data_IF_007531175286
#
_entry.id   IF_007531175286
#
_cell.length_a   1.000
_cell.length_b   1.000
_cell.length_c   1.000
_cell.angle_alpha   90.00
_cell.angle_beta   90.00
_cell.angle_gamma   90.00
#
_symmetry.space_group_name_H-M   'P 1'
#
loop_
_entity.id
_entity.type
_entity.pdbx_description
1 polymer ?
#
# COMPACT_ATOMS: atom_id res chain seq x y z
N UNK A 1 30.12 -17.29 4.26
CA UNK A 1 28.10 -16.86 4.07
C UNK A 1 28.11 -15.50 4.85
N UNK A 2 27.60 -15.03 4.02
CA UNK A 2 27.25 -13.62 4.15
C UNK A 2 25.90 -14.16 4.84
N UNK A 3 25.54 -13.46 5.86
CA UNK A 3 23.87 -13.54 6.34
C UNK A 3 22.94 -12.56 5.29
N UNK A 4 21.73 -13.27 5.09
CA UNK A 4 20.88 -12.65 4.60
C UNK A 4 20.24 -10.93 5.43
N UNK A 5 20.98 -9.78 4.63
CA UNK A 5 20.73 -8.78 5.72
C UNK A 5 19.52 -8.75 5.86
N UNK A 6 19.07 -8.81 7.10
CA UNK A 6 17.07 -8.61 7.15
C UNK A 6 16.84 -7.48 6.52
N UNK A 7 17.56 -6.26 6.71
CA UNK A 7 16.97 -4.85 5.99
C UNK A 7 17.18 -5.32 4.50
N UNK A 8 15.52 -4.66 4.33
CA UNK A 8 15.35 -4.38 2.81
C UNK A 8 16.26 -3.60 1.73
N UNK A 9 16.27 -3.82 0.75
CA UNK A 9 17.59 -2.90 -0.11
C UNK A 9 17.09 -1.43 -0.13
N UNK A 10 17.75 -0.32 -0.32
CA UNK A 10 17.50 0.59 -0.35
C UNK A 10 16.67 1.41 -1.41
N UNK A 11 16.72 0.69 -2.77
CA UNK A 11 15.60 0.31 -3.87
C UNK A 11 14.36 -0.04 -3.77
N UNK A 12 14.17 -0.71 -2.36
CA UNK A 12 13.24 -0.86 -2.06
C UNK A 12 12.05 0.18 -1.48
N UNK A 13 13.26 0.48 -0.57
CA UNK A 13 12.21 1.72 0.41
C UNK A 13 12.36 3.26 -0.25
N UNK A 14 13.03 2.79 -1.17
CA UNK A 14 12.93 4.24 -2.18
C UNK A 14 11.49 4.41 -3.26
N UNK A 15 11.19 2.64 -3.97
CA UNK A 15 9.91 2.90 -4.63
C UNK A 15 8.86 2.53 -3.28
N UNK A 16 8.54 2.55 -2.11
CA UNK A 16 7.97 2.59 -1.17
C UNK A 16 7.61 3.77 -0.49
N UNK A 17 8.88 4.67 -0.68
CA UNK A 17 8.62 6.04 -0.83
C UNK A 17 7.94 7.03 -1.47
N UNK A 18 8.22 7.12 -3.09
CA UNK A 18 7.49 7.12 -4.09
C UNK A 18 6.15 6.88 -4.09
N UNK A 19 5.69 5.60 -3.54
CA UNK A 19 4.53 5.73 -3.35
C UNK A 19 3.87 5.86 -2.14
N UNK A 20 4.38 6.31 -1.36
CA UNK A 20 3.98 7.08 -0.33
C UNK A 20 3.50 8.54 -0.08
N UNK A 21 4.22 9.23 -1.53
CA UNK A 21 4.45 10.40 -1.88
C UNK A 21 3.21 10.65 -3.04
N UNK A 22 2.84 9.61 -3.45
CA UNK A 22 1.63 10.22 -4.63
C UNK A 22 0.50 9.19 -3.97
N UNK A 23 0.13 8.86 -2.58
CA UNK A 23 -0.57 8.39 -2.00
C UNK A 23 -1.00 9.78 -1.39
N UNK A 24 -0.19 10.48 -0.24
CA UNK A 24 -0.47 11.91 0.35
C UNK A 24 -1.00 12.68 -0.33
N UNK A 25 -0.35 13.02 -1.55
CA UNK A 25 -0.85 13.61 -2.70
C UNK A 25 -2.72 13.70 -3.10
N UNK A 26 -3.04 12.26 -3.05
CA UNK A 26 -4.14 11.81 -3.44
C UNK A 26 -5.11 11.64 -2.12
N UNK A 27 -4.85 12.03 -1.55
CA UNK A 27 -5.47 11.45 -0.28
C UNK A 27 -5.99 13.01 0.56
N UNK A 28 -6.66 14.44 -0.05
CA UNK A 28 -7.15 15.35 0.40
C UNK A 28 -8.42 14.81 1.31
N UNK A 29 -8.95 14.41 1.76
CA UNK A 29 -10.06 14.26 2.39
C UNK A 29 -10.13 13.09 3.86
N UNK A 30 -8.58 13.04 3.83
CA UNK A 30 -8.18 12.48 5.15
C UNK A 30 -7.74 12.58 6.05
N UNK A 31 -8.06 12.70 7.69
CA UNK A 31 -7.35 13.82 8.46
C UNK A 31 -6.10 13.02 8.69
N UNK A 32 -4.91 13.69 9.56
CA UNK A 32 -3.86 13.63 9.58
C UNK A 32 -3.84 11.56 10.46
N UNK A 33 -4.47 11.57 11.00
CA UNK A 33 -4.30 10.28 11.88
C UNK A 33 -4.41 9.12 11.09
N UNK A 34 -5.49 9.69 10.28
CA UNK A 34 -6.12 8.52 9.62
C UNK A 34 -4.94 8.13 8.35
N UNK A 35 -3.94 9.16 7.83
CA UNK A 35 -3.54 9.49 7.00
C UNK A 35 -2.07 8.55 7.38
N UNK A 36 -1.46 8.72 9.02
CA UNK A 36 -0.48 7.93 9.55
C UNK A 36 -0.84 6.47 9.53
N UNK A 37 -1.82 6.00 10.04
CA UNK A 37 -1.95 4.34 10.04
C UNK A 37 -2.40 4.09 8.46
N UNK A 38 -2.99 4.61 7.84
CA UNK A 38 -3.14 4.06 6.20
C UNK A 38 -0.88 3.96 5.51
N UNK A 39 -0.39 4.64 5.93
CA UNK A 39 0.93 4.61 5.76
C UNK A 39 1.71 3.44 6.34
N UNK A 40 1.41 3.66 8.08
CA UNK A 40 1.90 2.36 8.76
C UNK A 40 1.63 0.64 7.75
N UNK A 41 0.14 0.60 7.70
CA UNK A 41 -0.70 -0.67 7.13
C UNK A 41 0.76 -0.96 5.82
N UNK A 42 0.39 0.16 5.18
CA UNK A 42 1.19 0.08 3.44
C UNK A 42 2.64 -0.14 3.83
N UNK A 43 3.38 0.45 4.57
CA UNK A 43 4.48 -0.20 4.85
C UNK A 43 4.70 -1.34 5.37
N UNK A 44 3.75 -1.71 6.48
CA UNK A 44 3.74 -3.25 6.90
C UNK A 44 3.22 -4.57 6.07
N UNK A 45 2.63 -3.93 4.79
CA UNK A 45 2.02 -4.92 3.96
C UNK A 45 3.29 -5.04 2.63
N UNK A 46 3.49 -4.06 2.11
CA UNK A 46 4.83 -3.92 1.30
C UNK A 46 5.81 -5.13 2.41
N UNK A 47 6.63 -4.92 3.63
CA UNK A 47 7.54 -5.79 4.50
C UNK A 47 7.07 -7.02 4.09
N UNK A 48 6.36 -7.99 4.26
CA UNK A 48 5.78 -8.81 4.58
C UNK A 48 5.59 -9.69 2.96
N UNK A 49 4.90 -8.67 2.31
CA UNK A 49 4.29 -9.35 0.96
C UNK A 49 5.18 -9.01 -0.47
N UNK A 50 6.04 -8.37 -0.45
CA UNK A 50 6.92 -8.07 -1.60
C UNK A 50 7.25 -9.04 -2.53
N UNK A 51 8.22 -9.82 -1.52
CA UNK A 51 8.60 -11.03 -1.97
C UNK A 51 8.15 -12.05 -2.64
N UNK A 52 6.63 -12.69 -2.27
CA UNK A 52 5.80 -13.29 -2.73
C UNK A 52 5.13 -12.61 -3.74
N UNK A 53 4.81 -11.05 -4.17
CA UNK A 53 4.20 -10.57 -4.78
C UNK A 53 5.26 -10.68 -6.34
N UNK A 54 6.61 -10.45 -5.98
CA UNK A 54 7.58 -10.53 -6.77
C UNK A 54 7.54 -11.71 -7.52
N UNK A 55 7.58 -12.53 -7.35
CA UNK A 55 7.25 -14.12 -7.54
C UNK A 55 6.10 -14.54 -8.53
N UNK A 56 5.43 -13.81 -7.51
CA UNK A 56 3.59 -14.53 -8.16
C UNK A 56 3.36 -12.87 -9.37
N UNK A 57 3.69 -11.82 -9.83
CA UNK A 57 4.05 -11.06 -10.96
C UNK A 57 4.61 -10.88 -11.44
N UNK A 58 6.47 -11.34 -11.53
CA UNK A 58 7.23 -11.84 -12.19
C UNK A 58 8.34 -10.56 -12.42
N UNK A 59 7.80 -9.43 -11.41
CA UNK A 59 8.62 -8.40 -11.08
C UNK A 59 9.51 -7.96 -10.37
N UNK A 60 10.47 -7.16 -10.37
CA UNK A 60 11.64 -6.82 -8.82
C UNK A 60 10.83 -6.97 -8.10
N UNK A 61 11.58 -6.95 -7.18
CA UNK A 61 11.21 -6.91 -5.38
C UNK A 61 10.44 -5.24 -5.24
N UNK A 62 11.58 -3.77 -5.85
CA UNK A 62 10.99 -2.88 -5.22
C UNK A 62 9.86 -2.75 -6.02
N UNK A 63 9.55 -2.99 -7.17
CA UNK A 63 8.46 -2.83 -8.16
C UNK A 63 7.51 -3.66 -7.45
N UNK A 64 6.91 -5.02 -6.80
CA UNK A 64 6.30 -5.57 -6.04
C UNK A 64 5.87 -4.99 -5.01
N UNK A 65 7.17 -4.38 -4.26
CA UNK A 65 6.77 -3.58 -3.12
C UNK A 65 5.99 -2.51 -3.27
N UNK A 66 6.36 -1.37 -3.89
CA UNK A 66 5.55 -0.23 -4.63
C UNK A 66 3.81 -0.93 -4.74
N UNK A 67 3.88 -1.75 -5.61
CA UNK A 67 2.52 -2.24 -6.02
C UNK A 67 2.10 -3.04 -4.48
N UNK A 68 2.60 -3.84 -3.73
CA UNK A 68 1.99 -4.21 -2.96
C UNK A 68 1.29 -2.74 -1.90
N UNK A 69 2.57 -2.07 -1.71
CA UNK A 69 2.30 -0.63 -0.57
C UNK A 69 0.78 -0.02 -1.43
N UNK A 70 0.52 0.43 -2.51
CA UNK A 70 -0.18 1.06 -2.96
C UNK A 70 -1.77 -0.14 -3.39
N UNK A 71 -1.59 -1.11 -3.38
CA UNK A 71 -3.12 -1.88 -2.91
C UNK A 71 -3.57 -1.86 -1.42
N UNK A 72 -2.37 -2.21 -0.79
CA UNK A 72 -3.22 -2.45 0.98
C UNK A 72 -3.56 -0.73 1.40
N UNK A 73 -2.86 -0.28 0.85
CA UNK A 73 -3.19 1.38 1.20
C UNK A 73 -4.97 1.43 0.70
N UNK A 74 -5.12 1.46 -0.76
CA UNK A 74 -6.28 1.33 -0.95
C UNK A 74 -6.99 0.43 -0.67
N UNK A 75 -7.23 -0.81 -0.06
CA UNK A 75 -7.73 -1.71 0.92
C UNK A 75 -8.14 -0.75 2.12
N UNK A 76 -6.92 -0.22 2.76
CA UNK A 76 -7.50 0.25 3.82
C UNK A 76 -7.97 1.85 4.18
N UNK A 77 -7.99 2.46 2.91
CA UNK A 77 -9.09 3.44 2.49
C UNK A 77 -10.21 3.12 2.52
N UNK A 78 -10.52 2.23 1.82
CA UNK A 78 -12.12 1.55 1.33
C UNK A 78 -12.25 1.24 2.52
N UNK A 79 -11.75 0.53 3.66
CA UNK A 79 -12.53 0.01 4.91
C UNK A 79 -12.69 1.50 5.61
N UNK A 80 -11.58 2.50 5.84
CA UNK A 80 -11.96 3.74 6.92
C UNK A 80 -13.18 4.24 5.89
N UNK A 81 -13.42 4.10 4.81
CA UNK A 81 -14.96 4.61 4.04
C UNK A 81 -15.88 4.14 4.41
N UNK A 82 -15.67 2.54 4.54
CA UNK A 82 -17.04 1.98 4.80
C UNK A 82 -17.39 1.97 6.53
N UNK A 83 -16.37 1.88 7.08
CA UNK A 83 -16.46 3.05 8.83
C UNK A 83 -17.42 4.34 8.69
N UNK A 84 -16.46 5.28 8.13
CA UNK A 84 -17.74 6.08 7.91
C UNK A 84 -18.61 6.44 7.30
N UNK A 85 -18.36 6.25 6.12
CA UNK A 85 -20.03 5.94 5.01
C UNK A 85 -20.15 4.54 4.48
N UNK A 86 -20.51 3.61 5.46
CA UNK A 86 -20.76 2.21 4.33
C UNK A 86 -21.80 1.90 2.91
N UNK A 87 -22.61 3.19 2.99
CA UNK A 87 -23.33 3.12 1.79
C UNK A 87 -22.37 4.14 0.51
N UNK A 88 -21.45 4.64 0.68
CA UNK A 88 -20.65 5.20 -0.16
C UNK A 88 -19.42 4.22 -0.57
N UNK A 89 -18.66 3.58 0.36
CA UNK A 89 -17.79 2.41 0.22
C UNK A 89 -18.70 0.75 -0.51
N UNK A 90 -20.26 0.90 -0.96
CA UNK A 90 -20.32 0.22 -1.65
C UNK A 90 -20.91 0.32 -2.79
N UNK A 91 -20.93 1.20 -3.25
CA UNK A 91 -21.17 2.45 -4.44
C UNK A 91 -20.04 2.19 -4.93
N UNK A 92 -19.12 2.64 -4.31
CA UNK A 92 -17.66 2.64 -4.76
C UNK A 92 -17.10 1.20 -5.56
N UNK A 93 -17.50 -0.21 -4.49
CA UNK A 93 -17.25 -1.16 -4.78
C UNK A 93 -17.97 -1.57 -6.25
N UNK A 94 -19.16 -1.08 -6.21
CA UNK A 94 -20.21 -1.46 -7.23
C UNK A 94 -19.70 -1.18 -8.65
N UNK A 95 -18.54 0.29 -8.37
CA UNK A 95 -17.97 1.14 -9.77
C UNK A 95 -16.97 0.39 -10.44
N UNK A 96 -16.39 -0.48 -9.47
CA UNK A 96 -14.93 -1.37 -9.60
C UNK A 96 -15.08 -2.54 -10.25
N UNK A 97 -16.35 -3.36 -10.41
CA UNK A 97 -16.92 -4.28 -10.64
C UNK A 97 -17.85 -4.18 -12.32
N UNK A 98 -17.87 -3.10 -12.57
CA UNK A 98 -18.63 -2.63 -13.92
C UNK A 98 -17.27 -2.62 -14.85
#
# INVERSE_FOLDING_TARGET
MTEPSSFRSPEFWIAIAIALIVKIKTTAQLGPLKVITTIAVAVGAAWVGADWAAETLGVPVPVAGAVVTLTAEGVMRWLLLAVDDPKNAIDLWKHWRR
#
